data_IF_269587810391
#
_entry.id   IF_269587810391
#
_cell.length_a   1.000
_cell.length_b   1.000
_cell.length_c   1.000
_cell.angle_alpha   90.00
_cell.angle_beta   90.00
_cell.angle_gamma   90.00
#
_symmetry.space_group_name_H-M   'P 1'
#
loop_
_entity.id
_entity.type
_entity.pdbx_description
1 polymer ?
#
# COMPACT_ATOMS: atom_id res chain seq x y z
N UNK A 1 6.21 -11.54 -26.49
CA UNK A 1 6.84 -10.63 -25.51
C UNK A 1 7.34 -11.39 -24.60
N UNK A 2 8.20 -11.52 -23.54
CA UNK A 2 8.90 -11.95 -22.35
C UNK A 2 8.02 -11.89 -21.03
N UNK A 3 7.05 -10.44 -20.76
CA UNK A 3 6.96 -9.95 -19.90
C UNK A 3 4.78 -9.37 -20.25
N UNK A 4 3.95 -9.93 -19.57
CA UNK A 4 2.48 -9.44 -20.05
C UNK A 4 2.24 -9.12 -18.57
N UNK A 5 0.67 -8.60 -18.60
CA UNK A 5 -0.03 -8.25 -17.43
C UNK A 5 -1.29 -8.67 -17.46
N UNK A 6 -1.89 -8.97 -16.72
CA UNK A 6 -3.47 -8.81 -16.72
C UNK A 6 -4.33 -8.74 -15.26
N UNK A 7 -4.98 -7.97 -15.59
CA UNK A 7 -6.12 -8.25 -14.38
C UNK A 7 -6.68 -8.85 -13.71
N UNK A 8 -6.68 -9.32 -12.73
CA UNK A 8 -6.94 -10.57 -11.66
C UNK A 8 -7.83 -10.48 -10.55
N UNK A 9 -8.95 -11.03 -10.26
CA UNK A 9 -10.37 -10.59 -9.42
C UNK A 9 -9.91 -11.98 -8.94
N UNK A 10 -9.50 -12.88 -8.50
CA UNK A 10 -9.78 -14.34 -7.71
C UNK A 10 -9.43 -13.93 -6.29
N UNK A 11 -9.83 -14.96 -5.26
CA UNK A 11 -9.79 -14.80 -3.92
C UNK A 11 -8.07 -15.30 -3.61
N UNK A 12 -7.12 -15.82 -4.55
CA UNK A 12 -6.00 -16.18 -4.37
C UNK A 12 -4.89 -15.47 -4.81
N UNK A 13 -5.33 -13.87 -5.04
CA UNK A 13 -4.52 -12.54 -5.47
C UNK A 13 -3.32 -12.53 -3.84
N UNK A 14 -3.80 -12.52 -2.92
CA UNK A 14 -2.65 -12.32 -2.05
C UNK A 14 -2.09 -13.27 -1.72
N UNK A 15 -1.92 -14.57 -2.02
CA UNK A 15 -1.10 -15.04 -2.14
C UNK A 15 0.31 -15.09 -2.86
N UNK A 16 0.24 -14.40 -4.30
CA UNK A 16 0.79 -13.59 -5.24
C UNK A 16 1.53 -12.72 -4.17
N UNK A 17 0.79 -11.82 -3.58
CA UNK A 17 1.37 -10.35 -3.19
C UNK A 17 2.26 -10.67 -1.72
N UNK A 18 1.71 -12.20 -0.99
CA UNK A 18 2.61 -12.88 0.08
C UNK A 18 3.78 -12.94 -0.62
N UNK A 19 4.62 -13.51 -1.60
CA UNK A 19 5.22 -13.89 -1.83
C UNK A 19 6.92 -12.70 -2.09
N UNK A 20 6.65 -11.30 -2.02
CA UNK A 20 7.06 -9.90 -1.86
C UNK A 20 7.56 -9.56 -0.37
N UNK A 21 8.84 -9.80 0.08
CA UNK A 21 9.11 -9.57 1.68
C UNK A 21 8.53 -8.23 1.96
N UNK A 22 8.55 -7.22 0.91
CA UNK A 22 7.78 -5.96 1.48
C UNK A 22 6.04 -5.46 0.88
N UNK A 23 5.89 -6.38 0.81
CA UNK A 23 4.00 -6.37 0.97
C UNK A 23 3.62 -5.89 2.07
N UNK A 24 2.55 -5.46 1.47
CA UNK A 24 1.32 -4.39 2.75
C UNK A 24 -0.11 -4.82 2.68
N UNK A 25 -0.81 -4.44 3.52
CA UNK A 25 -1.97 -4.99 3.70
C UNK A 25 -2.77 -3.82 2.39
N UNK A 26 -1.99 -2.74 2.63
CA UNK A 26 -2.60 -1.72 1.24
C UNK A 26 -2.22 -2.51 -0.39
N UNK A 27 -1.55 -3.45 -0.26
CA UNK A 27 -1.60 -4.24 -1.78
C UNK A 27 -2.54 -5.38 -1.52
N UNK A 28 -2.81 -5.83 -0.58
CA UNK A 28 -4.47 -6.88 -0.79
C UNK A 28 -5.19 -6.79 -0.80
N UNK A 29 -6.02 -7.80 -1.51
CA UNK A 29 -7.54 -7.52 -2.12
C UNK A 29 -8.63 -7.25 -1.03
N UNK A 30 -8.17 -7.55 0.26
CA UNK A 30 -9.13 -6.90 0.84
C UNK A 30 -9.57 -5.32 1.05
N UNK A 31 -8.12 -4.73 1.02
CA UNK A 31 -8.10 -3.13 0.80
C UNK A 31 -8.80 -2.48 -0.36
N UNK A 32 -9.08 -3.24 -1.81
CA UNK A 32 -9.90 -3.17 -2.05
C UNK A 32 -11.17 -2.76 -1.76
N UNK A 33 -11.52 -3.68 -1.11
CA UNK A 33 -13.14 -3.95 -0.23
C UNK A 33 -13.35 -3.04 0.68
N UNK A 34 -12.35 -2.81 1.35
CA UNK A 34 -12.16 -0.97 2.29
C UNK A 34 -12.65 0.00 1.60
N UNK A 35 -11.83 0.11 0.61
CA UNK A 35 -11.90 1.21 -0.27
C UNK A 35 -13.02 1.89 -0.77
N UNK A 36 -14.17 0.39 -1.58
CA UNK A 36 -15.40 0.63 -2.49
C UNK A 36 -15.86 1.44 -2.48
N UNK A 37 -16.39 2.50 -1.25
CA UNK A 37 -16.86 3.25 -1.28
C UNK A 37 -16.77 4.74 -1.96
N UNK A 38 -15.00 4.83 -1.96
CA UNK A 38 -14.75 6.13 -3.01
C UNK A 38 -13.72 6.02 -3.97
N UNK A 39 -13.67 4.81 -4.34
CA UNK A 39 -12.05 3.97 -5.27
C UNK A 39 -12.84 2.72 -6.05
N UNK A 40 -12.72 2.79 -7.20
CA UNK A 40 -12.65 1.13 -7.86
C UNK A 40 -11.04 0.62 -8.01
N UNK A 41 -11.44 -0.33 -6.88
CA UNK A 41 -9.93 -1.17 -6.91
C UNK A 41 -9.90 -2.12 -7.62
N UNK A 42 -8.57 -2.38 -7.98
CA UNK A 42 -8.21 -3.68 -9.41
C UNK A 42 -6.59 -3.91 -8.80
N UNK A 43 -7.09 -5.23 -8.92
CA UNK A 43 -5.32 -6.36 -8.97
C UNK A 43 -4.84 -6.56 -10.42
N UNK A 44 -3.73 -6.35 -10.23
CA UNK A 44 -3.04 -6.97 -11.56
C UNK A 44 -2.05 -7.74 -10.81
N UNK A 45 -1.90 -8.89 -12.22
CA UNK A 45 -0.32 -9.77 -12.16
C UNK A 45 0.00 -9.06 -12.91
N UNK A 46 1.66 -9.13 -13.03
CA UNK A 46 2.65 -9.14 -14.37
C UNK A 46 3.20 -10.98 -14.22
N UNK A 47 3.56 -11.02 -15.54
CA UNK A 47 3.99 -12.19 -16.04
C UNK A 47 5.31 -12.16 -16.68
N UNK A 48 6.38 -13.20 -16.66
CA UNK A 48 6.99 -13.91 -17.41
C UNK A 48 6.79 -14.86 -18.05
N UNK A 49 7.05 -14.99 -19.11
CA UNK A 49 6.42 -16.18 -20.15
C UNK A 49 5.05 -16.67 -18.83
N UNK A 50 4.71 -17.53 -18.19
CA UNK A 50 3.51 -17.92 -17.33
C UNK A 50 3.80 -17.89 -16.22
N UNK A 51 4.92 -17.08 -15.49
CA UNK A 51 5.27 -17.36 -14.09
C UNK A 51 4.94 -15.79 -13.48
N UNK A 52 4.47 -15.51 -12.44
CA UNK A 52 4.11 -14.59 -11.99
C UNK A 52 5.36 -13.66 -11.36
N UNK A 53 5.63 -12.44 -11.66
CA UNK A 53 6.79 -11.99 -11.38
C UNK A 53 6.50 -10.89 -10.62
N UNK A 54 5.80 -10.22 -10.76
CA UNK A 54 4.90 -8.73 -9.84
C UNK A 54 3.38 -9.03 -10.19
N UNK A 55 2.73 -7.84 -8.66
CA UNK A 55 1.70 -7.73 -8.40
C UNK A 55 1.73 -6.05 -8.74
N UNK A 56 0.37 -5.63 -8.61
CA UNK A 56 -0.27 -4.56 -8.15
C UNK A 56 -1.44 -4.61 -7.72
N UNK A 57 -2.01 -4.05 -6.61
CA UNK A 57 -2.88 -3.35 -6.29
C UNK A 57 -3.40 -1.67 -6.68
N UNK A 58 -4.39 -1.07 -7.63
CA UNK A 58 -4.38 -0.19 -8.17
C UNK A 58 -5.77 0.55 -7.50
N UNK A 59 -6.09 1.66 -6.97
CA UNK A 59 -7.37 2.25 -6.83
C UNK A 59 -7.72 3.58 -7.74
N UNK A 60 -8.58 3.28 -8.68
CA UNK A 60 -9.09 4.41 -9.60
C UNK A 60 -10.25 5.22 -8.70
N UNK A 61 -9.88 6.65 -9.10
CA UNK A 61 -11.00 7.44 -8.56
C UNK A 61 -11.60 8.44 -9.36
N UNK A 62 -12.40 8.57 -9.64
CA UNK A 62 -12.59 10.47 -10.31
C UNK A 62 -12.56 11.35 -9.76
N UNK A 63 -12.38 11.77 -10.07
CA UNK A 63 -12.17 13.71 -9.67
C UNK A 63 -12.75 14.59 -10.06
N UNK A 64 -12.76 14.90 -11.34
CA UNK A 64 -13.95 16.00 -12.15
C UNK A 64 -13.64 15.41 -13.89
N UNK A 65 -14.98 16.08 -14.20
CA UNK A 65 -14.86 16.24 -15.78
C UNK A 65 -14.44 14.81 -16.60
N UNK A 66 -15.19 14.06 -15.77
CA UNK A 66 -15.50 12.49 -16.78
C UNK A 66 -13.28 11.94 -16.57
N UNK A 67 -13.02 12.79 -15.78
CA UNK A 67 -10.89 12.20 -15.73
C UNK A 67 -10.68 11.87 -14.13
N UNK A 68 -10.27 10.86 -14.38
CA UNK A 68 -9.77 9.30 -13.09
C UNK A 68 -8.23 9.94 -12.30
N UNK A 69 -8.04 9.97 -11.38
CA UNK A 69 -6.75 9.38 -10.83
C UNK A 69 -6.81 8.08 -10.80
N UNK A 70 -5.40 7.80 -10.56
CA UNK A 70 -5.02 6.24 -10.36
C UNK A 70 -3.96 6.22 -9.10
N UNK A 71 -3.91 5.38 -8.24
CA UNK A 71 -3.20 5.24 -6.79
C UNK A 71 -2.69 3.95 -6.64
N UNK A 72 -1.19 3.74 -6.24
CA UNK A 72 -0.48 2.28 -6.21
C UNK A 72 -0.42 2.48 -5.08
N UNK A 73 -1.16 2.60 -3.65
CA UNK A 73 -0.28 2.31 -1.94
C UNK A 73 0.73 1.66 -2.09
N UNK A 74 1.94 1.53 -1.39
CA UNK A 74 2.98 0.56 -1.11
C UNK A 74 2.86 -0.51 -2.05
N UNK A 75 2.85 -0.05 -3.40
CA UNK A 75 3.02 -1.23 -4.71
C UNK A 75 3.83 0.13 -5.49
N UNK A 76 3.90 -1.09 -7.20
CA UNK A 76 3.72 -2.28 -7.11
C UNK A 76 4.85 -3.19 -6.30
N UNK A 77 4.70 -4.68 -6.51
CA UNK A 77 5.52 -5.21 -5.76
C UNK A 77 5.87 -6.20 -6.92
N UNK A 78 7.66 -6.01 -7.17
CA UNK A 78 7.81 -6.76 -7.81
C UNK A 78 9.80 -6.51 -7.79
N UNK A 79 10.51 -7.04 -8.64
CA UNK A 79 12.30 -7.40 -8.19
C UNK A 79 12.41 -5.79 -8.52
N UNK A 80 12.65 -4.82 -7.75
CA UNK A 80 12.82 -3.35 -8.87
C UNK A 80 14.87 -3.41 -8.92
N UNK A 81 15.39 -4.71 -9.05
CA UNK A 81 16.58 -4.89 -9.79
C UNK A 81 16.86 -4.95 -10.84
N UNK A 82 15.53 -5.71 -11.46
CA UNK A 82 15.37 -6.47 -12.36
C UNK A 82 15.03 -4.75 -13.58
N UNK A 83 15.98 -4.45 -14.27
CA UNK A 83 15.57 -2.86 -14.82
C UNK A 83 14.56 -3.60 -16.31
N UNK A 84 15.01 -4.56 -16.69
CA UNK A 84 13.84 -5.25 -18.05
C UNK A 84 12.32 -5.05 -17.56
N UNK A 85 12.17 -5.25 -16.22
CA UNK A 85 10.65 -5.74 -15.72
C UNK A 85 10.28 -4.70 -15.11
N UNK A 86 11.54 -3.72 -14.36
CA UNK A 86 10.95 -2.11 -14.42
C UNK A 86 10.31 -1.28 -15.18
N UNK A 87 11.04 -1.50 -16.46
CA UNK A 87 10.45 -0.89 -17.49
C UNK A 87 9.25 -0.77 -18.16
N UNK A 88 9.00 -2.61 -18.05
CA UNK A 88 7.54 -3.12 -18.72
C UNK A 88 6.42 -2.61 -16.93
N UNK A 89 6.86 -2.97 -15.89
CA UNK A 89 5.79 -2.46 -14.81
C UNK A 89 5.42 -1.59 -15.14
N UNK A 90 6.39 -0.27 -15.31
CA UNK A 90 5.78 0.96 -14.91
C UNK A 90 5.49 1.85 -16.44
N UNK A 91 5.27 1.03 -17.52
CA UNK A 91 4.89 1.61 -18.56
C UNK A 91 4.00 1.01 -18.82
N UNK A 92 3.33 -0.10 -18.50
CA UNK A 92 2.07 -0.85 -17.84
C UNK A 92 0.78 -0.36 -17.27
N UNK A 93 1.71 0.38 -16.10
CA UNK A 93 1.17 1.24 -15.26
C UNK A 93 0.74 2.64 -16.18
N UNK A 94 1.69 3.24 -16.85
CA UNK A 94 0.84 4.02 -17.81
C UNK A 94 0.09 3.89 -18.58
N UNK A 95 -0.39 2.98 -19.42
CA UNK A 95 -1.15 2.36 -20.07
C UNK A 95 -2.49 2.13 -19.66
N UNK A 96 -2.35 1.41 -18.41
CA UNK A 96 -3.25 1.23 -17.72
C UNK A 96 -3.79 2.52 -17.28
N UNK A 97 -3.03 3.87 -16.89
CA UNK A 97 -3.40 4.93 -16.57
C UNK A 97 -4.63 6.40 -18.02
N UNK A 98 -3.57 5.68 -19.62
CA UNK A 98 -4.52 6.23 -20.62
C UNK A 98 -5.77 5.60 -20.80
N UNK A 99 -5.94 4.23 -20.63
CA UNK A 99 -6.72 3.54 -20.23
C UNK A 99 -8.06 3.77 -19.70
N UNK A 100 -7.90 4.20 -18.97
CA UNK A 100 -8.97 4.66 -17.97
C UNK A 100 -9.04 5.97 -17.69
N UNK A 101 -8.50 6.48 -18.96
CA UNK A 101 -8.72 8.28 -18.96
C UNK A 101 -8.16 9.35 -17.86
N UNK A 102 -7.24 8.71 -16.50
CA UNK A 102 -6.36 9.09 -16.13
C UNK A 102 -5.55 10.24 -15.83
N UNK A 103 -5.96 11.23 -15.50
CA UNK A 103 -4.81 12.42 -15.60
C UNK A 103 -3.26 12.18 -14.94
N UNK A 104 -3.28 11.48 -14.18
CA UNK A 104 -1.87 10.91 -13.30
C UNK A 104 -2.21 9.70 -12.67
N UNK A 105 -1.08 9.12 -12.78
CA UNK A 105 -0.74 7.91 -11.88
C UNK A 105 0.37 8.17 -10.84
N UNK A 106 -0.05 7.72 -9.59
CA UNK A 106 0.67 8.31 -8.10
C UNK A 106 1.07 6.71 -7.94
N UNK A 107 2.33 6.84 -7.51
CA UNK A 107 3.11 5.20 -7.00
C UNK A 107 3.75 5.62 -5.61
N UNK A 108 3.73 4.74 -4.91
CA UNK A 108 4.41 4.79 -3.92
C UNK A 108 4.96 3.08 -3.83
N UNK A 109 6.22 3.23 -4.18
CA UNK A 109 6.78 2.26 -4.23
C UNK A 109 7.46 1.68 -2.15
N UNK A 110 7.18 0.27 -2.08
CA UNK A 110 7.81 0.11 -1.03
C UNK A 110 9.39 -0.25 -0.94
N UNK A 111 9.97 0.38 -1.27
CA UNK A 111 11.55 0.47 -1.52
C UNK A 111 11.88 1.82 -0.39
N UNK A 112 13.78 1.30 0.18
CA UNK A 112 14.16 2.58 0.72
C UNK A 112 14.31 3.69 -0.11
N UNK A 113 14.57 4.59 0.12
CA UNK A 113 15.25 5.67 -0.03
C UNK A 113 16.80 5.17 -0.90
N UNK A 114 16.34 4.49 -2.14
CA UNK A 114 17.82 4.56 -2.93
C UNK A 114 17.59 5.20 -3.96
N UNK A 115 18.71 6.55 -4.09
CA UNK A 115 19.41 6.62 -5.60
C UNK A 115 18.85 6.40 -6.67
N UNK A 116 19.16 4.87 -6.85
CA UNK A 116 19.13 4.18 -7.90
C UNK A 116 17.72 4.29 -8.53
N UNK A 117 16.90 3.53 -7.31
CA UNK A 117 15.75 3.67 -8.07
C UNK A 117 14.69 4.81 -8.31
N UNK A 118 15.00 6.04 -7.30
CA UNK A 118 14.77 7.15 -7.75
C UNK A 118 15.05 7.51 -9.22
N UNK A 119 16.62 7.51 -9.69
CA UNK A 119 16.63 7.50 -10.87
C UNK A 119 16.55 6.41 -12.32
N UNK A 120 15.90 5.54 -11.73
CA UNK A 120 15.30 4.61 -12.93
C UNK A 120 13.93 5.17 -12.96
N UNK A 121 13.31 5.72 -11.86
CA UNK A 121 11.37 6.58 -11.95
C UNK A 121 11.96 7.52 -13.08
N UNK A 122 12.83 8.51 -12.32
CA UNK A 122 12.92 9.88 -13.78
C UNK A 122 13.49 9.20 -15.19
N UNK A 123 14.29 8.29 -15.38
CA UNK A 123 14.55 7.66 -16.34
C UNK A 123 12.94 7.41 -17.42
N UNK A 124 12.37 6.64 -16.86
CA UNK A 124 11.57 6.49 -17.44
C UNK A 124 9.51 7.23 -17.12
N UNK A 125 10.44 8.69 -17.11
CA UNK A 125 9.44 9.94 -17.10
C UNK A 125 8.66 9.84 -16.06
N UNK A 126 8.94 9.61 -14.74
CA UNK A 126 8.14 10.01 -13.61
C UNK A 126 8.69 10.92 -13.11
N UNK A 127 8.00 11.49 -12.11
CA UNK A 127 7.71 12.82 -11.96
C UNK A 127 7.86 12.14 -9.89
N UNK A 128 9.03 12.83 -9.67
CA UNK A 128 9.25 12.67 -7.59
C UNK A 128 7.71 13.71 -7.20
N UNK A 129 7.23 13.46 -6.35
CA UNK A 129 6.31 14.42 -5.97
C UNK A 129 7.26 14.37 -4.20
N UNK A 130 8.06 16.06 -4.52
CA UNK A 130 8.74 16.55 -3.80
C UNK A 130 7.67 17.58 -2.63
N UNK A 131 7.55 17.33 -1.51
CA UNK A 131 6.86 18.34 -0.84
C UNK A 131 7.56 18.39 0.50
N UNK A 132 7.99 19.52 1.05
CA UNK A 132 8.72 20.20 1.90
C UNK A 132 7.87 19.30 3.55
N UNK A 133 6.76 19.34 3.43
CA UNK A 133 5.76 18.92 4.64
C UNK A 133 5.47 17.62 4.57
N UNK A 134 6.25 16.72 6.03
CA UNK A 134 6.55 15.44 6.60
C UNK A 134 4.99 14.60 5.99
N UNK A 135 3.97 15.38 6.22
CA UNK A 135 2.68 15.16 5.76
C UNK A 135 1.59 15.69 5.57
N UNK A 136 2.13 15.41 3.62
CA UNK A 136 1.29 16.09 2.43
C UNK A 136 0.97 14.81 1.56
N UNK A 137 0.79 14.09 1.84
CA UNK A 137 0.54 13.03 1.06
C UNK A 137 -0.67 12.13 1.76
N UNK A 138 -1.44 11.04 1.06
CA UNK A 138 -1.83 10.28 1.53
C UNK A 138 -1.45 8.97 2.91
N UNK A 139 -0.10 9.15 2.42
CA UNK A 139 0.86 7.76 3.58
C UNK A 139 2.09 9.17 3.71
N UNK A 140 2.46 8.77 4.97
CA UNK A 140 3.27 8.98 5.83
C UNK A 140 4.85 9.04 4.95
N UNK A 141 5.59 9.98 4.33
CA UNK A 141 6.69 9.16 4.11
C UNK A 141 8.36 8.89 4.71
N UNK A 142 7.94 8.46 5.51
CA UNK A 142 8.68 8.06 6.78
C UNK A 142 7.89 7.21 7.85
N UNK A 143 8.26 6.17 7.99
CA UNK A 143 7.57 4.70 8.48
C UNK A 143 8.58 4.26 9.76
N UNK A 144 8.45 4.21 10.90
CA UNK A 144 9.24 3.55 12.20
C UNK A 144 8.96 2.28 11.77
N UNK A 145 9.51 1.40 11.67
CA UNK A 145 9.37 -0.28 11.86
C UNK A 145 10.05 -0.62 12.68
N UNK A 146 8.79 -1.41 13.44
CA UNK A 146 9.15 -2.02 14.59
C UNK A 146 9.56 -3.45 14.53
N UNK A 147 10.28 -4.57 14.65
CA UNK A 147 10.42 -6.10 14.16
C UNK A 147 10.54 -6.89 15.31
N UNK A 148 10.86 -7.84 15.85
CA UNK A 148 10.01 -8.96 16.78
C UNK A 148 11.43 -8.86 17.64
N UNK A 149 12.52 -8.31 17.40
CA UNK A 149 13.94 -8.23 17.89
C UNK A 149 14.16 -6.69 18.29
N UNK A 150 12.85 -6.06 18.73
CA UNK A 150 13.02 -4.60 18.99
C UNK A 150 13.16 -4.76 20.21
N UNK A 151 14.24 -3.63 21.24
CA UNK A 151 14.01 -3.89 22.80
C UNK A 151 13.26 -2.49 23.22
N UNK A 152 12.79 -3.20 24.32
CA UNK A 152 11.95 -1.44 24.73
C UNK A 152 12.99 -0.78 25.53
N UNK A 153 13.01 0.68 25.01
CA UNK A 153 14.00 1.55 25.57
C UNK A 153 13.48 1.62 27.11
N UNK A 154 13.89 2.48 27.96
CA UNK A 154 14.34 2.40 29.49
C UNK A 154 12.83 3.55 29.61
N UNK A 155 12.53 4.54 28.81
CA UNK A 155 11.73 5.45 28.44
C UNK A 155 10.26 4.24 28.57
N UNK A 156 10.14 3.74 27.21
CA UNK A 156 9.43 2.81 26.93
C UNK A 156 8.62 1.96 28.28
N UNK A 157 9.32 1.38 28.52
CA UNK A 157 9.32 0.45 29.96
C UNK A 157 8.83 0.60 30.88
N UNK A 158 9.13 1.98 31.44
CA UNK A 158 8.66 2.81 32.75
C UNK A 158 7.05 3.67 31.89
N UNK A 159 7.17 3.83 30.95
CA UNK A 159 5.29 4.38 30.67
C UNK A 159 4.75 3.16 30.59
N UNK A 160 4.63 1.77 29.82
CA UNK A 160 4.56 0.16 30.22
C UNK A 160 3.79 0.32 31.79
N UNK A 161 5.21 0.36 32.91
CA UNK A 161 4.62 0.03 34.25
C UNK A 161 3.39 1.02 34.92
N UNK A 162 3.95 2.64 34.01
CA UNK A 162 2.74 3.54 34.28
C UNK A 162 0.84 3.30 33.96
N UNK A 163 1.43 2.60 32.74
CA UNK A 163 0.47 2.08 31.87
C UNK A 163 -0.41 1.31 33.06
N UNK A 164 0.15 0.16 33.59
CA UNK A 164 -0.16 -0.93 34.21
C UNK A 164 -0.48 -0.28 35.79
N UNK A 165 0.08 0.39 36.43
CA UNK A 165 -0.58 0.70 37.80
C UNK A 165 -1.71 1.82 38.04
N UNK A 166 -1.92 2.41 36.41
CA UNK A 166 -3.56 3.38 36.35
C UNK A 166 -4.52 2.03 35.66
N UNK A 167 -4.49 0.98 36.16
CA UNK A 167 -5.17 0.24 35.34
C UNK A 167 -5.61 0.54 33.67
N UNK A 168 -4.86 0.48 32.88
CA UNK A 168 -5.08 0.63 31.80
C UNK A 168 -4.87 -0.43 30.71
N UNK A 169 -6.12 -1.03 30.75
CA UNK A 169 -6.34 -2.49 29.35
C UNK A 169 -6.20 -1.95 27.76
N UNK A 170 -5.73 -2.73 27.22
CA UNK A 170 -6.25 -2.76 25.85
C UNK A 170 -6.83 -4.08 25.38
N UNK A 171 -8.12 -3.68 24.99
CA UNK A 171 -9.00 -4.65 24.37
C UNK A 171 -9.17 -5.19 22.36
N UNK A 172 -9.14 -6.04 22.58
CA UNK A 172 -8.58 -6.56 21.08
C UNK A 172 -10.24 -6.89 20.64
N UNK A 173 -10.67 -6.39 19.38
CA UNK A 173 -11.80 -6.80 18.69
C UNK A 173 -12.07 -8.45 18.01
N UNK A 174 -10.76 -8.67 17.88
CA UNK A 174 -10.79 -10.28 17.07
C UNK A 174 -11.39 -11.37 17.96
N UNK A 175 -12.46 -11.75 17.32
CA UNK A 175 -13.35 -12.79 17.66
C UNK A 175 -14.21 -12.09 18.71
N UNK A 176 -14.78 -10.49 18.80
CA UNK A 176 -16.24 -10.13 18.90
C UNK A 176 -17.13 -10.62 18.41
N UNK A 177 -18.28 -10.56 18.66
CA UNK A 177 -19.73 -10.25 18.11
C UNK A 177 -20.13 -8.91 17.30
N UNK A 178 -20.80 -9.17 16.40
CA UNK A 178 -21.31 -7.71 15.94
C UNK A 178 -21.42 -6.59 16.49
N UNK A 179 -22.33 -7.03 17.83
CA UNK A 179 -22.64 -5.96 18.94
C UNK A 179 -21.62 -5.38 19.81
N UNK A 180 -20.75 -6.87 20.39
CA UNK A 180 -19.37 -6.14 21.00
C UNK A 180 -18.53 -5.41 20.31
N UNK A 181 -18.23 -5.77 19.01
CA UNK A 181 -17.28 -5.19 17.86
C UNK A 181 -18.12 -3.36 17.59
N UNK A 182 -19.21 -3.27 17.42
CA UNK A 182 -19.98 -1.64 17.26
C UNK A 182 -19.37 -0.92 19.08
N UNK A 183 -19.92 -1.55 19.77
CA UNK A 183 -19.75 -0.74 21.03
C UNK A 183 -17.96 -0.67 20.71
N UNK A 184 -17.05 -1.26 21.12
CA UNK A 184 -15.76 -1.02 20.88
C UNK A 184 -15.36 -0.30 20.02
N UNK A 185 -16.30 -0.13 18.79
CA UNK A 185 -15.65 1.09 17.94
C UNK A 185 -16.36 2.38 18.08
N UNK A 186 -17.43 2.44 18.97
CA UNK A 186 -17.94 3.48 19.70
C UNK A 186 -16.85 4.39 20.90
N UNK A 187 -16.44 3.49 21.62
CA UNK A 187 -15.61 3.34 22.48
C UNK A 187 -14.51 4.15 22.23
N UNK A 188 -13.96 3.52 20.96
CA UNK A 188 -12.55 4.05 19.88
C UNK A 188 -12.63 5.51 19.98
N UNK A 189 -13.96 5.90 19.53
CA UNK A 189 -14.11 7.32 18.41
C UNK A 189 -14.50 8.12 19.85
N UNK A 190 -14.66 7.54 20.52
CA UNK A 190 -15.07 8.25 21.82
C UNK A 190 -13.73 8.88 22.49
N UNK A 191 -12.71 7.91 22.23
CA UNK A 191 -11.56 8.33 23.16
C UNK A 191 -10.37 8.72 22.50
N UNK A 192 -11.11 8.94 21.13
CA UNK A 192 -10.03 9.55 20.04
C UNK A 192 -10.51 11.37 19.70
N UNK A 193 -11.31 11.26 19.99
CA UNK A 193 -11.65 12.92 20.14
C UNK A 193 -11.50 13.66 20.95
#
# INVERSE_FOLDING_TARGET
>A
MKYTYSYYNDEDFDTYVQQFDNYSLLQSREWTVIKEDSWDGKTILFYEDKKVVGTALILIREIAFNKKMIYVPYGPLFDYSNKELFNFVTNSLKEIGKENNAIFVKVVPPVFNDNSISADFKINGWVENVTEKSFDSIQPKLNAVVNKDFNLTKRMKQNLRTVENKNVTAVYSSGCSGEDFHRLLDDFYYLTR
#
